data_IF_643076194391
#
_entry.id   IF_643076194391
#
_cell.length_a   1.000
_cell.length_b   1.000
_cell.length_c   1.000
_cell.angle_alpha   90.00
_cell.angle_beta   90.00
_cell.angle_gamma   90.00
#
_symmetry.space_group_name_H-M   'P 1'
#
loop_
_entity.id
_entity.type
_entity.pdbx_description
1 polymer ?
#
# COMPACT_ATOMS: atom_id res chain seq x y z
N UNK A 1 42.05 22.84 -37.25
CA UNK A 1 40.68 23.59 -36.47
C UNK A 1 39.26 23.30 -36.61
N UNK A 2 39.15 22.24 -37.51
CA UNK A 2 37.21 22.21 -38.07
C UNK A 2 36.39 21.34 -37.24
N UNK A 3 37.60 20.09 -36.71
CA UNK A 3 36.69 18.79 -35.99
C UNK A 3 36.18 19.34 -34.32
N UNK A 4 36.75 20.28 -33.72
CA UNK A 4 35.52 20.86 -32.77
C UNK A 4 34.53 21.73 -32.79
N UNK A 5 34.84 22.08 -33.98
CA UNK A 5 32.91 23.01 -33.79
C UNK A 5 32.19 21.75 -34.56
N UNK A 6 32.55 20.69 -35.08
CA UNK A 6 31.17 19.76 -35.64
C UNK A 6 31.02 18.57 -34.06
N UNK A 7 31.92 18.60 -33.37
CA UNK A 7 31.49 18.12 -31.91
C UNK A 7 30.66 18.66 -31.65
N UNK A 8 30.74 19.63 -31.25
CA UNK A 8 29.93 20.62 -30.88
C UNK A 8 28.51 20.35 -31.29
N UNK A 9 28.32 21.12 -32.47
CA UNK A 9 27.56 21.40 -33.39
C UNK A 9 26.56 19.61 -33.37
N UNK A 10 26.86 18.60 -33.01
CA UNK A 10 26.93 17.26 -33.14
C UNK A 10 25.74 16.53 -31.47
N UNK A 11 26.81 17.59 -30.44
CA UNK A 11 25.97 17.48 -29.47
C UNK A 11 24.93 18.71 -28.77
N UNK A 12 24.65 19.89 -29.59
CA UNK A 12 23.72 20.80 -29.33
C UNK A 12 22.38 20.29 -30.22
N UNK A 13 22.57 19.29 -31.09
CA UNK A 13 21.76 18.74 -32.16
C UNK A 13 21.01 17.31 -31.35
N UNK A 14 21.72 17.04 -30.67
CA UNK A 14 21.38 15.26 -29.92
C UNK A 14 20.45 16.46 -28.68
N UNK A 15 20.55 16.65 -27.94
CA UNK A 15 20.36 17.86 -27.09
C UNK A 15 18.92 18.59 -27.40
N UNK A 16 19.18 19.04 -28.48
CA UNK A 16 17.89 19.78 -29.14
C UNK A 16 16.41 19.04 -29.50
N UNK A 17 17.12 17.68 -30.13
CA UNK A 17 16.48 16.27 -30.74
C UNK A 17 15.76 15.77 -29.18
N UNK A 18 16.47 15.48 -27.98
CA UNK A 18 16.02 15.20 -26.90
C UNK A 18 14.90 15.59 -26.32
N UNK A 19 15.32 17.44 -26.09
CA UNK A 19 14.21 18.15 -26.03
C UNK A 19 12.78 18.55 -26.61
N UNK A 20 13.01 18.22 -28.16
CA UNK A 20 11.83 18.39 -28.68
C UNK A 20 10.92 17.02 -28.62
N UNK A 21 11.60 15.48 -28.83
CA UNK A 21 10.66 14.37 -28.23
C UNK A 21 9.98 14.71 -26.86
N UNK A 22 10.56 15.20 -25.83
CA UNK A 22 9.87 15.55 -24.41
C UNK A 22 8.61 16.46 -24.52
N UNK A 23 8.66 16.90 -26.04
CA UNK A 23 7.25 18.31 -26.30
C UNK A 23 6.00 18.03 -27.27
N UNK A 24 6.12 16.31 -27.38
CA UNK A 24 5.33 15.61 -28.21
C UNK A 24 4.09 15.21 -27.18
N UNK A 25 2.71 15.88 -27.40
CA UNK A 25 1.60 15.16 -26.68
C UNK A 25 1.67 13.83 -26.53
N UNK A 26 2.12 13.02 -25.26
CA UNK A 26 2.55 11.75 -25.48
C UNK A 26 3.78 11.06 -25.19
N UNK A 27 4.77 12.15 -24.45
CA UNK A 27 6.02 12.11 -24.07
C UNK A 27 5.70 11.98 -22.49
N UNK A 28 5.21 10.48 -21.97
CA UNK A 28 5.09 10.06 -21.16
C UNK A 28 6.39 10.21 -20.09
N UNK A 29 5.95 10.57 -18.90
CA UNK A 29 7.16 10.90 -18.19
C UNK A 29 8.56 9.25 -18.23
N UNK A 30 9.36 8.62 -18.92
CA UNK A 30 9.12 7.57 -18.67
C UNK A 30 9.98 7.04 -17.41
N UNK A 31 8.61 6.16 -17.15
CA UNK A 31 9.37 4.97 -16.10
C UNK A 31 10.49 4.27 -16.41
N UNK A 32 11.49 4.68 -15.11
CA UNK A 32 12.74 4.11 -15.06
C UNK A 32 12.36 2.09 -14.57
N UNK A 33 12.72 1.50 -14.77
CA UNK A 33 12.34 0.17 -14.83
C UNK A 33 13.63 -0.82 -14.16
N UNK A 34 12.96 -1.61 -13.67
CA UNK A 34 14.36 -2.41 -12.62
C UNK A 34 13.43 -3.52 -12.50
N UNK A 35 14.35 -4.94 -13.01
CA UNK A 35 13.80 -6.55 -13.52
C UNK A 35 14.44 -7.02 -12.23
N UNK A 36 13.29 -7.90 -11.51
CA UNK A 36 14.31 -8.92 -10.92
C UNK A 36 14.62 -10.10 -11.38
N UNK A 37 15.70 -10.64 -10.79
CA UNK A 37 16.73 -11.78 -11.32
C UNK A 37 15.57 -12.66 -11.36
N UNK A 38 15.51 -13.39 -12.68
CA UNK A 38 15.03 -14.96 -13.02
C UNK A 38 13.40 -14.60 -12.75
N UNK A 39 12.93 -13.66 -12.22
CA UNK A 39 11.80 -13.84 -12.40
C UNK A 39 11.15 -12.31 -13.44
N UNK A 40 10.07 -12.79 -14.08
CA UNK A 40 9.18 -11.73 -15.11
C UNK A 40 7.98 -10.72 -14.75
N UNK A 41 9.14 -9.77 -14.05
CA UNK A 41 8.23 -8.68 -13.44
C UNK A 41 9.36 -7.96 -13.08
N UNK A 42 8.96 -6.26 -13.33
CA UNK A 42 9.30 -5.26 -13.27
C UNK A 42 8.59 -4.11 -12.22
N UNK A 43 9.61 -3.55 -11.31
CA UNK A 43 8.71 -2.27 -10.39
C UNK A 43 10.03 -0.95 -11.36
N UNK A 44 8.92 0.30 -11.03
CA UNK A 44 9.99 1.29 -11.73
C UNK A 44 9.20 2.52 -10.94
N UNK A 45 9.95 3.64 -11.07
CA UNK A 45 9.40 4.85 -10.24
C UNK A 45 9.85 6.02 -11.78
N UNK A 46 8.65 7.17 -11.80
CA UNK A 46 9.39 8.33 -12.54
C UNK A 46 10.67 9.36 -11.96
N UNK A 47 12.19 9.61 -12.31
CA UNK A 47 12.95 9.60 -11.40
C UNK A 47 13.40 10.96 -11.61
N UNK A 48 13.17 11.52 -13.04
CA UNK A 48 12.96 13.07 -13.69
C UNK A 48 11.51 13.16 -13.23
N UNK A 49 10.93 13.30 -12.30
CA UNK A 49 9.42 13.48 -12.11
C UNK A 49 9.24 15.31 -11.61
N UNK A 50 7.93 15.66 -12.39
CA UNK A 50 7.79 17.32 -12.62
C UNK A 50 6.91 17.77 -11.69
N UNK A 51 6.27 16.61 -11.39
CA UNK A 51 4.41 16.92 -10.66
C UNK A 51 4.36 15.98 -9.29
N UNK A 52 3.94 16.49 -8.74
CA UNK A 52 3.58 15.59 -7.60
C UNK A 52 2.95 14.05 -8.07
N UNK A 53 2.43 14.03 -8.74
CA UNK A 53 1.46 12.78 -9.34
C UNK A 53 2.98 11.24 -9.53
N UNK A 54 3.52 11.80 -10.45
CA UNK A 54 4.97 11.51 -10.90
C UNK A 54 5.38 10.91 -9.82
N UNK A 55 5.77 11.96 -9.45
CA UNK A 55 6.85 11.70 -8.09
C UNK A 55 6.10 10.87 -6.85
N UNK A 56 5.09 10.73 -6.50
CA UNK A 56 4.69 9.92 -5.59
C UNK A 56 4.01 8.80 -6.67
N UNK A 57 4.12 7.99 -7.39
CA UNK A 57 3.92 6.75 -8.05
C UNK A 57 5.14 6.03 -8.54
N UNK A 58 4.80 4.58 -7.95
CA UNK A 58 5.52 3.48 -8.18
C UNK A 58 4.79 2.38 -8.99
N UNK A 59 5.31 1.70 -9.99
CA UNK A 59 4.63 0.95 -11.32
C UNK A 59 5.24 -0.62 -11.27
N UNK A 60 4.26 -1.23 -11.42
CA UNK A 60 4.95 -2.41 -11.25
C UNK A 60 3.76 -3.57 -12.23
N UNK A 61 4.89 -4.31 -13.09
CA UNK A 61 4.15 -4.98 -14.14
C UNK A 61 4.99 -6.09 -14.45
N UNK A 62 4.77 -7.10 -15.31
CA UNK A 62 5.41 -8.19 -15.85
C UNK A 62 5.93 -7.50 -17.06
N UNK A 63 7.39 -7.87 -16.86
CA UNK A 63 8.33 -7.65 -17.77
C UNK A 63 9.59 -8.82 -18.80
N UNK A 64 9.35 -8.85 -19.38
CA UNK A 64 10.73 -9.84 -19.79
C UNK A 64 12.35 -8.92 -19.48
N UNK A 65 12.28 -7.83 -19.69
CA UNK A 65 13.60 -6.30 -20.02
C UNK A 65 13.09 -5.66 -19.00
N UNK A 66 14.16 -4.91 -18.13
CA UNK A 66 14.14 -3.69 -17.46
C UNK A 66 13.68 -1.93 -18.43
N UNK A 67 14.55 -2.42 -19.88
CA UNK A 67 13.64 -1.83 -20.96
C UNK A 67 13.48 -2.29 -22.11
N UNK A 68 12.07 -2.18 -22.50
CA UNK A 68 11.78 -1.11 -22.57
C UNK A 68 10.78 -0.87 -20.94
N UNK A 69 10.11 -1.97 -20.48
CA UNK A 69 9.69 -2.05 -19.32
C UNK A 69 8.22 -2.92 -19.94
N UNK A 70 7.66 -2.93 -18.55
CA UNK A 70 6.28 -3.81 -19.31
C UNK A 70 4.88 -3.00 -19.98
N UNK A 71 4.65 -3.88 -20.94
CA UNK A 71 3.54 -2.71 -21.85
C UNK A 71 2.44 -2.44 -21.07
N UNK A 72 1.85 -3.69 -19.92
CA UNK A 72 1.03 -3.39 -18.90
C UNK A 72 1.08 -3.29 -18.05
N UNK A 73 0.55 -2.86 -16.82
CA UNK A 73 1.42 -2.45 -15.24
C UNK A 73 0.23 -1.95 -14.38
N UNK A 74 0.44 -2.00 -12.48
CA UNK A 74 -0.41 -1.32 -12.22
C UNK A 74 0.68 -0.06 -11.16
N UNK A 75 0.00 1.13 -11.29
CA UNK A 75 0.50 2.21 -10.52
C UNK A 75 0.18 2.01 -9.14
N UNK A 76 1.15 2.35 -8.07
CA UNK A 76 0.47 2.87 -7.06
C UNK A 76 1.00 4.01 -6.53
N UNK A 77 -0.10 4.51 -5.94
CA UNK A 77 -0.06 6.71 -5.25
C UNK A 77 -0.59 6.13 -4.05
N UNK A 78 0.58 7.01 -3.07
CA UNK A 78 -0.06 7.37 -2.19
C UNK A 78 -1.01 8.25 -2.18
N UNK A 79 -2.82 8.51 -1.71
CA UNK A 79 -3.48 9.11 -2.08
C UNK A 79 -3.77 10.49 -0.67
N UNK A 80 -3.81 9.35 0.26
CA UNK A 80 -3.73 10.42 1.54
C UNK A 80 -3.98 9.58 2.89
N UNK A 81 -4.32 10.00 3.93
CA UNK A 81 -4.76 9.43 5.18
C UNK A 81 -6.39 9.77 5.21
N UNK A 82 -6.69 8.97 6.57
CA UNK A 82 -8.11 8.81 7.00
C UNK A 82 -8.28 8.23 8.32
N UNK A 83 -8.95 9.49 9.56
CA UNK A 83 -9.35 8.67 10.69
C UNK A 83 -10.56 7.97 10.47
N UNK A 84 -10.57 6.70 10.79
CA UNK A 84 -11.43 5.66 10.40
C UNK A 84 -12.11 5.10 11.60
N UNK A 85 -13.63 5.99 11.62
CA UNK A 85 -14.40 5.55 12.86
C UNK A 85 -15.16 4.14 13.23
N UNK A 86 -15.20 3.54 12.26
CA UNK A 86 -15.79 2.20 11.80
C UNK A 86 -15.30 1.65 10.82
N UNK A 87 -14.94 0.57 11.10
CA UNK A 87 -14.11 -0.16 9.93
C UNK A 87 -15.08 -0.81 8.91
N UNK A 88 -16.31 -1.31 9.11
CA UNK A 88 -17.52 -2.09 8.88
C UNK A 88 -17.86 -0.73 7.78
N UNK A 89 -18.05 0.00 7.94
CA UNK A 89 -18.99 0.96 7.19
C UNK A 89 -18.10 2.34 6.71
N UNK A 90 -16.98 2.83 7.30
CA UNK A 90 -16.55 3.92 6.32
C UNK A 90 -16.16 4.47 5.06
N UNK A 91 -17.12 3.17 4.10
CA UNK A 91 -16.54 2.93 2.34
C UNK A 91 -17.60 3.76 2.20
N UNK A 92 -18.76 3.45 2.88
CA UNK A 92 -20.65 3.69 2.46
C UNK A 92 -20.85 4.87 3.19
N UNK A 93 -20.25 5.01 4.83
CA UNK A 93 -21.05 6.32 4.93
C UNK A 93 -19.70 7.44 5.88
N UNK A 94 -19.73 8.67 5.07
CA UNK A 94 -18.99 9.79 4.95
C UNK A 94 -18.77 10.10 6.72
N UNK A 95 -19.83 9.68 7.40
CA UNK A 95 -19.62 10.00 9.00
C UNK A 95 -18.41 9.28 9.35
N UNK A 96 -18.23 8.14 8.87
CA UNK A 96 -17.22 7.29 9.53
C UNK A 96 -16.42 7.41 8.80
N UNK A 97 -15.58 8.21 8.16
CA UNK A 97 -14.53 8.74 7.57
C UNK A 97 -13.80 10.11 7.57
N UNK A 98 -12.89 10.28 8.06
CA UNK A 98 -12.28 11.68 7.77
C UNK A 98 -10.86 11.71 7.54
N UNK A 99 -11.34 11.81 5.74
CA UNK A 99 -9.83 12.05 5.04
C UNK A 99 -8.92 13.33 5.05
N UNK A 100 -7.96 12.75 4.94
CA UNK A 100 -6.92 14.09 5.32
C UNK A 100 -6.03 13.55 3.88
N UNK A 101 -6.45 14.52 2.78
CA UNK A 101 -5.66 14.78 1.86
C UNK A 101 -4.45 15.07 1.67
N UNK A 102 -3.79 14.83 1.11
CA UNK A 102 -2.37 15.19 0.59
C UNK A 102 -2.51 16.95 0.42
N UNK A 103 -1.03 17.14 1.74
CA UNK A 103 -0.67 18.39 1.88
C UNK A 103 -0.87 19.80 0.87
N UNK A 104 -1.96 20.64 0.63
CA UNK A 104 -2.07 21.72 -0.31
C UNK A 104 -1.01 22.93 -0.36
N UNK A 105 -0.45 23.48 -1.71
CA UNK A 105 0.23 24.62 -1.83
C UNK A 105 1.83 24.41 -1.26
N UNK A 106 1.93 23.20 -1.42
CA UNK A 106 3.98 22.82 -1.22
C UNK A 106 4.12 22.01 -2.83
N UNK A 107 5.22 22.09 -3.10
CA UNK A 107 6.35 20.96 -3.48
C UNK A 107 6.36 19.63 -3.59
N UNK A 108 4.86 19.15 -3.55
CA UNK A 108 4.75 18.05 -2.94
C UNK A 108 5.29 16.43 -3.94
N UNK A 109 5.80 15.56 -3.13
CA UNK A 109 5.85 14.59 -4.04
C UNK A 109 7.24 14.12 -3.97
N UNK A 110 8.16 13.22 -3.92
CA UNK A 110 9.11 12.83 -3.62
C UNK A 110 9.38 11.46 -4.09
N UNK A 111 10.74 11.14 -4.74
CA UNK A 111 11.02 10.32 -5.65
C UNK A 111 12.72 9.66 -5.63
N UNK A 112 13.08 8.22 -4.82
CA UNK A 112 13.66 7.76 -4.90
C UNK A 112 14.31 6.57 -5.61
N UNK A 113 15.43 6.86 -6.60
CA UNK A 113 15.61 5.62 -7.39
C UNK A 113 17.27 5.40 -7.23
N UNK A 114 17.80 4.25 -7.15
CA UNK A 114 19.08 3.40 -6.73
C UNK A 114 18.81 2.28 -7.45
N UNK A 115 20.03 2.03 -8.54
CA UNK A 115 19.87 0.96 -8.94
C UNK A 115 21.37 0.36 -9.02
N UNK A 116 21.52 -1.30 -9.05
CA UNK A 116 22.88 -1.68 -9.27
C UNK A 116 23.64 -1.44 -7.25
N UNK A 117 22.72 -1.54 -6.66
CA UNK A 117 23.59 -1.33 -4.99
C UNK A 117 24.26 -2.94 -4.68
N UNK A 118 25.41 -2.59 -4.46
CA UNK A 118 26.20 -3.80 -4.33
C UNK A 118 26.29 -4.14 -2.59
N UNK A 119 26.53 -5.54 -2.10
CA UNK A 119 26.21 -5.45 -0.81
C UNK A 119 27.49 -6.93 -0.77
N UNK A 120 28.36 -7.20 -1.07
CA UNK A 120 29.10 -7.91 -1.10
C UNK A 120 28.94 -9.12 -2.48
N UNK A 121 28.93 -9.85 -2.39
CA UNK A 121 28.49 -10.98 -3.83
C UNK A 121 26.58 -10.29 -4.57
N UNK A 122 26.32 -9.68 -3.37
CA UNK A 122 24.44 -9.60 -3.86
C UNK A 122 24.37 -7.79 -4.65
N UNK A 123 23.41 -8.21 -5.08
CA UNK A 123 22.72 -6.94 -6.61
C UNK A 123 21.56 -6.58 -5.72
N UNK A 124 20.62 -5.13 -5.48
CA UNK A 124 19.82 -4.91 -5.37
C UNK A 124 19.51 -3.30 -6.12
N UNK A 125 18.29 -3.08 -6.06
CA UNK A 125 17.54 -1.70 -6.71
C UNK A 125 16.62 -0.97 -5.27
N UNK A 126 16.39 0.29 -4.91
CA UNK A 126 16.01 0.32 -4.23
C UNK A 126 15.16 1.72 -4.56
N UNK A 127 13.85 1.27 -4.83
CA UNK A 127 12.83 2.66 -4.99
C UNK A 127 11.99 3.11 -3.96
N UNK A 128 11.71 4.56 -3.41
CA UNK A 128 10.46 5.03 -2.88
C UNK A 128 9.86 6.01 -3.63
N UNK A 129 8.44 6.21 -3.34
CA UNK A 129 7.79 7.37 -3.73
C UNK A 129 6.85 7.25 -2.58
N UNK A 130 6.66 8.87 -2.90
CA UNK A 130 5.98 9.44 -1.19
C UNK A 130 5.06 10.81 -1.21
N UNK A 131 4.88 11.27 -0.13
CA UNK A 131 4.53 13.12 -0.41
C UNK A 131 4.18 13.07 1.36
N UNK A 132 3.57 14.33 1.15
CA UNK A 132 3.49 14.96 2.90
C UNK A 132 1.35 14.89 2.08
N UNK A 133 1.24 14.70 3.54
CA UNK A 133 -0.40 14.57 4.02
C UNK A 133 -0.75 15.45 5.09
N UNK A 134 -2.33 16.01 4.95
CA UNK A 134 -2.23 16.90 6.16
C UNK A 134 -3.40 18.25 5.27
N UNK A 135 -3.71 19.21 6.23
CA UNK A 135 -4.08 20.13 6.58
C UNK A 135 -3.52 21.70 6.54
N UNK A 136 -2.32 21.33 7.59
CA UNK A 136 -1.47 22.72 7.51
C UNK A 136 -0.18 22.09 7.59
N UNK A 137 0.93 22.78 7.81
CA UNK A 137 2.27 22.91 7.82
C UNK A 137 2.79 22.22 9.24
N UNK A 138 2.06 22.46 10.16
CA UNK A 138 1.83 22.78 11.62
C UNK A 138 0.97 21.01 12.20
N UNK A 139 0.43 20.64 11.20
CA UNK A 139 -0.14 19.36 11.36
C UNK A 139 -0.33 18.17 10.34
N UNK A 140 0.56 17.79 9.97
CA UNK A 140 0.75 16.79 9.00
C UNK A 140 1.40 15.67 8.84
N UNK A 141 1.73 14.62 8.16
CA UNK A 141 2.51 13.72 8.03
C UNK A 141 2.93 13.46 6.53
N UNK A 142 3.75 12.34 6.63
CA UNK A 142 4.50 12.06 5.54
C UNK A 142 4.00 10.34 5.27
N UNK A 143 3.82 9.89 3.66
CA UNK A 143 3.56 8.41 2.93
C UNK A 143 4.30 8.49 1.82
N UNK A 144 4.25 7.18 1.96
CA UNK A 144 5.31 6.39 0.68
C UNK A 144 5.52 4.99 0.55
N UNK A 145 5.43 4.63 -0.51
CA UNK A 145 5.72 3.01 -1.09
C UNK A 145 7.20 2.69 -0.96
N UNK A 146 7.71 2.08 -0.54
CA UNK A 146 9.06 1.19 -0.58
C UNK A 146 9.42 -0.03 -1.67
N UNK A 147 9.96 -0.02 -2.29
CA UNK A 147 10.13 -1.30 -3.08
C UNK A 147 11.85 -1.57 -2.69
N UNK A 148 12.24 -2.63 -2.25
CA UNK A 148 13.35 -3.13 -2.64
C UNK A 148 13.60 -4.88 -3.71
N UNK A 149 14.31 -4.52 -4.88
CA UNK A 149 14.25 -5.50 -6.30
C UNK A 149 15.30 -6.07 -5.69
N UNK A 150 15.51 -7.51 -5.54
CA UNK A 150 16.54 -8.39 -5.51
C UNK A 150 17.35 -8.55 -7.01
N UNK A 151 18.44 -7.84 -7.62
CA UNK A 151 18.95 -8.73 -8.75
C UNK A 151 20.21 -9.13 -8.67
N UNK A 152 20.78 -9.95 -7.92
CA UNK A 152 21.14 -10.72 -7.45
C UNK A 152 21.83 -11.44 -6.03
N UNK A 153 22.11 -12.53 -5.76
CA UNK A 153 23.23 -12.97 -4.81
C UNK A 153 21.02 -12.96 -3.51
N UNK A 154 21.36 -12.76 -2.34
CA UNK A 154 20.73 -12.95 -1.01
C UNK A 154 21.11 -11.53 -0.32
N UNK A 155 20.24 -11.33 0.46
CA UNK A 155 20.99 -9.71 1.55
C UNK A 155 19.88 -10.41 2.90
N UNK A 156 20.38 -10.47 4.07
CA UNK A 156 19.56 -10.59 5.63
C UNK A 156 20.03 -9.08 6.47
N UNK A 157 18.81 -8.53 6.52
CA UNK A 157 18.88 -7.11 7.35
C UNK A 157 17.84 -7.13 8.34
N UNK A 158 17.89 -6.44 9.58
CA UNK A 158 17.12 -6.17 10.44
C UNK A 158 16.45 -4.73 9.97
N UNK A 159 16.81 -3.60 8.88
CA UNK A 159 16.22 -2.38 8.82
C UNK A 159 16.69 -2.36 7.35
N UNK A 160 15.61 -1.12 6.93
CA UNK A 160 15.95 -0.33 5.32
C UNK A 160 15.52 0.99 5.53
N UNK A 161 16.35 1.38 5.00
CA UNK A 161 16.40 3.29 4.50
C UNK A 161 15.37 3.74 3.95
N UNK A 162 14.25 4.53 4.75
CA UNK A 162 13.39 5.48 4.95
C UNK A 162 13.79 6.79 4.57
N UNK A 163 14.00 7.31 3.64
CA UNK A 163 13.69 8.93 3.68
C UNK A 163 12.51 9.91 2.95
N UNK A 164 12.71 10.91 3.83
CA UNK A 164 11.52 11.67 4.06
C UNK A 164 11.46 13.07 3.52
N UNK A 165 10.67 14.26 3.29
CA UNK A 165 10.90 15.45 3.53
C UNK A 165 9.83 16.45 4.95
N UNK A 166 10.11 16.94 5.24
CA UNK A 166 9.26 18.16 6.54
C UNK A 166 9.08 19.32 5.63
N UNK A 167 7.51 19.85 5.40
CA UNK A 167 6.96 20.68 4.95
C UNK A 167 7.89 22.46 4.88
N UNK A 168 8.43 22.31 5.85
CA UNK A 168 9.63 23.73 6.46
C UNK A 168 10.77 23.90 5.18
N UNK A 169 10.80 22.49 4.16
CA UNK A 169 12.21 22.87 3.61
C UNK A 169 12.37 21.97 1.92
N UNK A 170 10.97 21.85 1.87
CA UNK A 170 10.64 21.07 0.52
C UNK A 170 12.02 21.71 -0.22
N UNK A 171 12.70 20.40 -0.56
CA UNK A 171 13.25 20.81 -2.56
C UNK A 171 12.27 20.68 -3.58
N UNK A 172 13.03 21.34 -4.24
CA UNK A 172 12.27 21.66 -5.46
C UNK A 172 12.67 21.18 -6.45
N UNK A 173 13.62 19.73 -6.28
CA UNK A 173 14.13 18.56 -7.43
C UNK A 173 13.22 17.05 -6.90
N UNK A 174 12.33 17.62 -5.93
CA UNK A 174 11.70 15.87 -5.59
C UNK A 174 12.37 14.67 -5.26
N UNK A 175 14.04 14.81 -5.53
CA UNK A 175 14.64 13.67 -5.30
C UNK A 175 15.85 14.07 -4.22
N UNK A 176 15.62 15.30 -3.71
CA UNK A 176 16.61 15.77 -2.56
C UNK A 176 15.76 15.02 -1.40
N UNK A 177 16.32 14.50 -0.28
CA UNK A 177 15.36 14.49 1.12
C UNK A 177 16.69 14.84 2.39
N UNK A 178 16.08 15.98 3.03
CA UNK A 178 16.58 16.12 4.65
C UNK A 178 16.23 15.30 5.64
N UNK A 179 15.76 14.29 5.47
CA UNK A 179 15.65 13.38 6.66
C UNK A 179 15.75 11.81 5.86
N UNK A 180 16.11 10.90 7.17
CA UNK A 180 16.79 9.62 7.09
C UNK A 180 17.09 8.50 7.71
N UNK A 181 16.37 7.89 8.03
CA UNK A 181 16.66 6.69 9.03
C UNK A 181 16.10 5.40 8.36
N UNK A 182 16.70 4.25 9.55
CA UNK A 182 17.12 3.15 9.09
C UNK A 182 15.56 2.53 9.63
N UNK A 183 14.48 2.14 9.16
CA UNK A 183 13.30 1.24 9.88
C UNK A 183 13.51 0.19 10.02
N UNK A 184 13.36 -0.38 11.37
CA UNK A 184 13.35 -2.52 11.46
C UNK A 184 12.10 -2.54 10.26
N UNK A 185 12.60 -3.38 9.90
CA UNK A 185 11.86 -4.55 9.15
C UNK A 185 11.31 -6.01 9.98
N UNK A 186 12.37 -5.96 10.29
CA UNK A 186 12.14 -7.47 10.97
C UNK A 186 11.46 -7.32 12.52
N UNK A 187 10.84 -8.57 13.78
CA UNK A 187 9.76 -7.76 14.47
C UNK A 187 10.83 -7.45 15.36
N UNK A 188 9.85 -6.07 15.84
CA UNK A 188 10.26 -5.31 17.16
C UNK A 188 9.65 -5.92 18.39
N UNK A 189 10.30 -5.51 19.54
CA UNK A 189 10.01 -5.93 21.08
C UNK A 189 10.69 -5.07 22.11
N UNK A 190 10.05 -4.53 22.97
CA UNK A 190 10.82 -4.10 24.09
C UNK A 190 11.46 -3.00 23.83
N UNK A 191 10.82 -1.90 22.93
CA UNK A 191 11.56 -0.29 22.47
C UNK A 191 12.80 -1.08 21.10
N UNK A 192 12.86 -2.20 20.99
CA UNK A 192 14.86 -2.13 20.06
C UNK A 192 13.47 -3.49 18.86
N UNK A 193 14.76 -3.27 17.67
CA UNK A 193 14.42 -4.21 16.63
C UNK A 193 15.08 -5.29 17.17
N UNK A 194 14.48 -6.21 17.61
CA UNK A 194 14.92 -7.49 18.32
C UNK A 194 14.50 -8.68 17.19
N UNK A 195 14.10 -9.13 16.52
CA UNK A 195 13.87 -10.07 15.58
C UNK A 195 15.14 -10.38 14.81
N UNK A 196 14.70 -11.74 14.09
CA UNK A 196 16.06 -12.03 13.45
C UNK A 196 15.95 -11.46 12.09
N UNK A 197 17.12 -11.06 11.34
CA UNK A 197 17.10 -10.64 10.02
C UNK A 197 16.23 -11.20 9.18
N UNK A 198 16.03 -10.11 8.39
CA UNK A 198 14.78 -10.70 6.89
C UNK A 198 15.93 -10.94 5.61
N UNK A 199 15.36 -12.04 5.07
CA UNK A 199 15.93 -12.24 3.64
C UNK A 199 15.64 -12.50 2.83
N UNK A 200 16.14 -11.19 1.78
CA UNK A 200 15.52 -11.22 0.70
C UNK A 200 16.60 -12.14 -0.46
N UNK A 201 15.92 -12.73 -1.45
CA UNK A 201 16.78 -13.64 -2.49
C UNK A 201 16.36 -12.99 -3.36
N UNK A 202 17.58 -13.51 -4.73
CA UNK A 202 17.81 -12.83 -6.13
C UNK A 202 15.92 -13.31 -6.95
N UNK A 203 15.34 -12.10 -7.06
CA UNK A 203 13.92 -12.14 -7.94
C UNK A 203 12.76 -12.02 -6.93
N UNK A 204 13.04 -12.12 -5.69
CA UNK A 204 12.09 -10.94 -4.27
C UNK A 204 12.01 -9.53 -5.06
N UNK A 205 10.73 -8.99 -4.83
CA UNK A 205 10.65 -7.72 -4.96
C UNK A 205 9.65 -7.36 -3.77
N UNK A 206 10.23 -7.03 -2.59
CA UNK A 206 9.71 -6.41 -1.27
C UNK A 206 8.83 -5.39 -1.82
N UNK A 207 7.55 -5.25 -1.11
CA UNK A 207 6.87 -4.28 -1.25
C UNK A 207 6.62 -3.81 0.16
N UNK A 208 7.01 -2.41 0.57
CA UNK A 208 6.73 -1.64 1.61
C UNK A 208 5.94 -0.42 1.88
N UNK A 209 4.95 -0.10 2.73
CA UNK A 209 4.31 1.60 2.81
C UNK A 209 5.08 1.85 4.15
N UNK A 210 5.37 3.36 3.92
CA UNK A 210 5.69 4.22 5.24
C UNK A 210 5.00 5.29 5.66
N UNK A 211 4.91 5.43 7.19
CA UNK A 211 3.74 6.89 7.48
C UNK A 211 4.70 7.33 8.78
N UNK A 212 4.71 8.32 8.71
CA UNK A 212 5.32 9.29 9.58
C UNK A 212 3.78 10.54 10.19
N UNK A 213 3.32 11.15 11.17
CA UNK A 213 2.58 12.18 11.78
C UNK A 213 3.19 13.49 12.32
N UNK A 214 3.35 14.33 12.51
CA UNK A 214 4.56 15.70 12.74
C UNK A 214 3.50 16.62 12.83
N UNK A 215 4.46 17.74 13.16
CA UNK A 215 4.11 19.39 13.04
C UNK A 215 3.67 19.79 15.08
N UNK A 216 3.75 20.45 15.09
CA UNK A 216 3.72 21.12 16.67
C UNK A 216 2.22 21.50 16.87
N UNK A 217 1.59 21.37 16.03
CA UNK A 217 -0.19 21.26 16.57
C UNK A 217 -0.47 19.54 15.88
N UNK A 218 0.02 18.94 16.01
CA UNK A 218 -0.59 17.26 15.34
C UNK A 218 -1.51 17.02 16.82
N UNK A 219 -2.74 16.71 16.40
CA UNK A 219 -3.76 16.08 17.64
C UNK A 219 -4.23 14.93 16.73
N UNK A 220 -3.97 13.84 17.58
CA UNK A 220 -4.63 12.63 16.91
C UNK A 220 -6.21 12.67 17.09
N UNK A 221 -7.34 12.35 16.08
CA UNK A 221 -8.36 12.18 16.51
C UNK A 221 -9.00 11.08 17.14
N UNK A 222 -9.47 12.01 18.46
CA UNK A 222 -10.21 11.23 19.41
C UNK A 222 -11.05 10.02 19.81
N UNK A 223 -11.96 10.48 18.44
CA UNK A 223 -12.74 9.19 18.07
C UNK A 223 -12.58 7.88 17.60
N UNK A 224 -11.66 8.25 15.98
CA UNK A 224 -11.27 7.06 15.27
C UNK A 224 -10.89 6.46 15.98
N UNK A 225 -10.46 4.89 15.34
CA UNK A 225 -10.10 3.57 15.77
C UNK A 225 -8.87 3.49 15.04
N UNK A 226 -8.67 3.71 13.81
CA UNK A 226 -7.77 3.68 13.05
C UNK A 226 -7.57 5.05 12.17
N UNK A 227 -6.16 5.22 11.90
CA UNK A 227 -5.18 5.88 10.79
C UNK A 227 -5.22 5.12 10.10
N UNK A 228 -5.94 5.29 8.65
CA UNK A 228 -5.97 4.55 7.41
C UNK A 228 -4.88 5.57 6.79
N UNK A 229 -3.93 4.55 5.62
CA UNK A 229 -3.13 4.75 4.55
C UNK A 229 -3.93 4.42 3.43
N UNK A 230 -4.11 5.27 2.79
CA UNK A 230 -5.30 5.15 1.20
C UNK A 230 -4.04 4.94 0.19
N UNK A 231 -3.79 4.06 -0.50
CA UNK A 231 -3.16 3.80 -1.62
C UNK A 231 -4.39 3.91 -2.85
N UNK A 232 -3.85 4.47 -4.09
CA UNK A 232 -4.62 4.55 -4.92
C UNK A 232 -3.81 3.34 -5.81
N UNK A 233 -4.34 2.10 -6.59
CA UNK A 233 -3.79 1.04 -6.84
C UNK A 233 -4.51 1.10 -8.63
N UNK A 234 -4.08 1.80 -9.67
CA UNK A 234 -4.42 1.92 -10.74
C UNK A 234 -4.13 1.00 -12.27
N UNK A 235 -4.42 0.14 -12.78
CA UNK A 235 -4.45 -0.57 -13.63
C UNK A 235 -4.23 0.08 -15.10
N UNK A 236 -2.96 0.13 -15.41
CA UNK A 236 -2.82 0.82 -17.23
C UNK A 236 -2.55 -0.41 -18.10
N UNK A 237 -3.01 -0.64 -19.05
CA UNK A 237 -3.28 -1.91 -20.04
C UNK A 237 -3.10 -0.87 -21.07
N UNK A 238 -1.80 -0.07 -21.53
CA UNK A 238 -1.95 0.95 -23.08
C UNK A 238 -2.73 -0.27 -24.79
N UNK A 239 -2.91 -1.82 -24.13
CA UNK A 239 -3.11 -2.85 -25.26
C UNK A 239 -5.11 -3.25 -24.96
N UNK A 240 -5.06 -2.47 -24.08
CA UNK A 240 -6.81 -2.92 -23.50
C UNK A 240 -6.98 -4.30 -23.58
N UNK A 241 -6.22 -5.27 -23.21
CA UNK A 241 -6.18 -6.68 -23.80
C UNK A 241 -6.48 -7.62 -22.98
N UNK A 242 -6.58 -7.41 -21.74
CA UNK A 242 -7.63 -8.60 -20.86
C UNK A 242 -7.53 -7.60 -19.14
N UNK A 243 -7.18 -6.32 -18.34
CA UNK A 243 -6.82 -6.21 -17.23
C UNK A 243 -8.39 -6.69 -16.64
N UNK A 244 -7.78 -7.69 -15.48
CA UNK A 244 -8.77 -7.68 -14.57
C UNK A 244 -7.94 -7.59 -13.17
N UNK A 245 -8.76 -7.06 -12.11
CA UNK A 245 -8.51 -7.31 -10.63
C UNK A 245 -8.76 -8.31 -9.62
N UNK A 246 -8.41 -9.24 -8.93
CA UNK A 246 -8.96 -9.90 -8.15
C UNK A 246 -8.38 -10.01 -6.94
N UNK A 247 -9.22 -10.75 -6.14
CA UNK A 247 -8.46 -10.33 -4.62
C UNK A 247 -9.07 -11.77 -3.79
N UNK A 248 -7.99 -12.14 -3.02
CA UNK A 248 -7.76 -13.63 -1.83
C UNK A 248 -7.87 -14.32 -2.89
N UNK A 249 -6.62 -15.12 -3.21
CA UNK A 249 -6.27 -15.80 -4.11
C UNK A 249 -7.20 -16.31 -5.43
N UNK A 250 -7.75 -14.72 -5.91
CA UNK A 250 -8.07 -14.79 -7.00
C UNK A 250 -10.14 -15.52 -6.92
N UNK A 251 -10.55 -15.16 -5.84
CA UNK A 251 -11.63 -16.46 -5.26
C UNK A 251 -12.65 -14.53 -5.25
N UNK A 252 -12.60 -13.77 -4.99
CA UNK A 252 -13.08 -12.46 -5.26
C UNK A 252 -13.06 -11.26 -5.96
N UNK A 253 -13.86 -10.70 -6.38
CA UNK A 253 -14.49 -9.45 -7.48
C UNK A 253 -14.04 -8.81 -6.16
N UNK A 254 -13.70 -7.13 -7.13
CA UNK A 254 -13.86 -5.71 -6.14
C UNK A 254 -15.32 -5.24 -5.64
N UNK A 255 -16.12 -5.53 -6.06
CA UNK A 255 -17.48 -5.79 -5.76
C UNK A 255 -17.86 -6.52 -4.52
N UNK A 256 -17.12 -7.94 -4.14
CA UNK A 256 -17.49 -8.70 -3.10
C UNK A 256 -16.36 -8.31 -2.19
N UNK A 257 -16.07 -7.13 -1.86
CA UNK A 257 -14.67 -6.44 -1.17
C UNK A 257 -15.19 -5.90 -0.14
N UNK A 258 -15.90 -5.59 0.09
CA UNK A 258 -17.13 -4.64 1.00
C UNK A 258 -17.17 -5.29 2.29
N UNK A 259 -16.26 -4.70 3.34
CA UNK A 259 -15.97 -5.58 4.86
C UNK A 259 -15.45 -6.52 4.49
N UNK A 260 -14.39 -7.22 3.53
CA UNK A 260 -13.94 -7.86 3.27
C UNK A 260 -12.45 -7.66 3.69
N UNK A 261 -11.64 -8.93 4.76
CA UNK A 261 -10.01 -8.50 4.78
C UNK A 261 -9.07 -8.98 3.23
N UNK A 262 -8.37 -8.35 3.01
CA UNK A 262 -7.54 -8.34 2.03
C UNK A 262 -6.15 -9.17 2.03
N UNK A 263 -5.96 -10.32 1.78
CA UNK A 263 -4.67 -10.73 2.03
C UNK A 263 -3.94 -11.09 0.74
N UNK A 264 -4.30 -10.76 -0.57
CA UNK A 264 -4.27 -10.86 -1.27
C UNK A 264 -4.23 -9.95 -2.68
N UNK A 265 -3.95 -9.58 -3.72
CA UNK A 265 -4.21 -8.43 -4.95
C UNK A 265 -3.38 -9.07 -6.07
N UNK A 266 -4.55 -9.94 -6.94
CA UNK A 266 -3.86 -10.48 -8.35
C UNK A 266 -4.70 -9.64 -9.36
N UNK A 267 -3.95 -9.04 -10.55
CA UNK A 267 -3.52 -8.04 -11.40
C UNK A 267 -3.48 -9.14 -12.80
N UNK A 268 -4.26 -9.47 -13.53
CA UNK A 268 -4.48 -10.12 -15.01
C UNK A 268 -3.64 -9.07 -15.57
N UNK A 269 -2.52 -8.95 -16.09
CA UNK A 269 -1.58 -7.47 -17.03
C UNK A 269 -1.08 -8.44 -18.04
N UNK A 270 -1.49 -7.80 -19.34
CA UNK A 270 -0.63 -8.06 -21.12
C UNK A 270 -0.79 -9.74 -21.04
N UNK A 271 -2.08 -10.36 -20.32
CA UNK A 271 -1.98 -12.12 -20.67
C UNK A 271 -1.24 -12.86 -19.37
N UNK A 272 -0.25 -11.95 -18.62
CA UNK A 272 0.53 -12.80 -17.22
C UNK A 272 -0.64 -12.30 -16.42
N UNK A 273 -0.34 -13.34 -15.19
CA UNK A 273 -0.78 -13.07 -13.86
C UNK A 273 0.39 -12.38 -12.79
N UNK A 274 -0.03 -11.07 -12.23
CA UNK A 274 1.02 -11.06 -10.84
C UNK A 274 0.66 -10.49 -9.69
N UNK A 275 0.37 -10.68 -8.64
CA UNK A 275 0.06 -10.68 -7.37
C UNK A 275 1.12 -10.14 -6.55
N UNK A 276 0.61 -8.95 -5.65
CA UNK A 276 0.33 -8.99 -4.61
C UNK A 276 0.41 -9.49 -3.17
N UNK A 277 1.20 -10.10 -2.60
CA UNK A 277 0.98 -11.03 -1.28
C UNK A 277 1.06 -9.82 -0.19
N UNK A 278 0.06 -9.82 0.97
CA UNK A 278 0.16 -9.05 2.12
C UNK A 278 0.48 -9.45 3.30
N UNK A 279 1.53 -8.91 3.99
CA UNK A 279 2.03 -9.12 5.60
C UNK A 279 0.81 -8.57 5.89
N UNK A 280 0.20 -9.62 7.26
CA UNK A 280 -0.82 -8.32 8.41
C UNK A 280 0.58 -7.40 9.55
N UNK A 281 1.82 -7.33 8.96
CA UNK A 281 2.38 -7.16 9.76
C UNK A 281 2.78 -5.46 9.55
N UNK A 282 3.33 -5.06 10.62
CA UNK A 282 3.86 -3.39 10.68
C UNK A 282 5.11 -3.31 12.27
N UNK A 283 6.00 -2.80 11.73
CA UNK A 283 6.42 -2.04 12.94
C UNK A 283 6.02 -0.81 13.37
N UNK A 284 6.42 -0.19 14.24
CA UNK A 284 5.93 1.40 14.66
C UNK A 284 7.41 1.78 15.66
N UNK A 285 7.38 2.97 15.46
CA UNK A 285 8.73 3.43 16.21
C UNK A 285 8.38 5.04 16.42
N UNK A 286 8.74 6.08 17.12
CA UNK A 286 9.00 7.26 18.08
C UNK A 286 10.67 7.93 17.39
N UNK A 287 10.14 8.39 16.35
CA UNK A 287 11.20 9.61 15.93
C UNK A 287 11.80 10.97 16.58
N UNK A 288 12.88 10.53 17.28
CA UNK A 288 14.16 11.56 18.50
C UNK A 288 14.33 12.92 17.86
N UNK A 289 15.14 12.88 18.23
CA UNK A 289 16.19 14.04 17.79
C UNK A 289 17.17 13.25 16.93
N UNK A 290 17.45 14.31 15.10
CA UNK A 290 18.39 14.27 14.30
C UNK A 290 18.00 12.37 13.78
N UNK A 291 17.12 12.44 13.30
CA UNK A 291 16.09 11.51 12.87
C UNK A 291 16.11 9.63 13.26
N UNK A 292 16.69 9.80 15.01
CA UNK A 292 17.23 8.36 15.34
C UNK A 292 15.83 7.76 15.82
N UNK A 293 15.54 6.90 15.12
CA UNK A 293 14.24 5.74 15.98
C UNK A 293 14.53 5.16 17.26
N UNK A 294 13.48 5.30 17.94
CA UNK A 294 13.55 4.40 19.03
C UNK A 294 11.93 3.87 19.54
N UNK A 295 11.63 3.92 20.34
CA UNK A 295 10.03 2.87 20.98
C UNK A 295 9.57 1.60 20.32
N UNK A 296 10.57 1.16 19.69
CA UNK A 296 10.22 -0.13 18.20
C UNK A 296 8.96 -1.02 18.99
N UNK A 297 8.06 -1.15 18.18
CA UNK A 297 7.39 -2.45 18.35
C UNK A 297 6.91 -2.72 17.09
N UNK A 298 6.05 -3.66 17.23
CA UNK A 298 5.46 -4.37 16.30
C UNK A 298 3.79 -4.36 16.46
N UNK A 299 2.76 -4.76 15.27
CA UNK A 299 1.61 -5.32 15.96
C UNK A 299 0.90 -5.42 14.10
N UNK A 300 -0.25 -5.69 14.08
CA UNK A 300 -0.88 -6.11 12.73
C UNK A 300 -1.73 -5.00 12.45
N UNK A 301 -2.12 -4.90 11.14
CA UNK A 301 -3.14 -3.76 10.53
C UNK A 301 -3.99 -4.37 9.93
N UNK A 302 -5.51 -4.22 9.72
CA UNK A 302 -6.32 -4.60 9.01
C UNK A 302 -6.12 -3.90 7.28
N UNK A 303 -6.62 -4.51 6.44
CA UNK A 303 -6.55 -3.83 4.77
C UNK A 303 -7.46 -4.15 4.26
N UNK A 304 -7.82 -3.31 3.47
CA UNK A 304 -9.58 -3.49 2.89
C UNK A 304 -9.01 -2.71 1.31
N UNK A 305 -10.06 -3.27 0.55
CA UNK A 305 -10.17 -2.69 -0.81
C UNK A 305 -11.44 -2.51 -1.14
N UNK A 306 -11.36 -1.16 -1.59
CA UNK A 306 -12.77 -0.48 -1.98
C UNK A 306 -12.62 -0.03 -3.55
N UNK A 307 -13.48 -0.08 -4.27
CA UNK A 307 -13.78 0.79 -5.31
C UNK A 307 -13.93 2.27 -5.44
N UNK A 308 -13.12 2.86 -6.62
CA UNK A 308 -12.89 4.36 -7.14
C UNK A 308 -13.82 4.42 -7.37
N UNK A 309 -14.88 5.35 -7.12
CA UNK A 309 -15.96 5.98 -8.06
C UNK A 309 -15.86 6.23 -9.54
N UNK A 310 -16.53 6.10 -10.80
CA UNK A 310 -16.32 6.08 -11.80
C UNK A 310 -14.67 5.63 -12.47
N UNK A 311 -14.08 4.40 -11.84
CA UNK A 311 -13.10 3.80 -12.16
C UNK A 311 -12.99 3.04 -12.30
N UNK A 312 -13.26 1.73 -13.32
CA UNK A 312 -13.30 0.64 -12.74
C UNK A 312 -11.83 -0.03 -12.75
N UNK A 313 -10.92 0.24 -12.83
CA UNK A 313 -9.27 0.31 -13.43
C UNK A 313 -8.65 0.34 -12.20
N UNK A 314 -9.34 1.21 -11.03
CA UNK A 314 -8.73 1.66 -9.78
C UNK A 314 -9.09 0.77 -8.61
N UNK A 315 -8.48 0.52 -7.59
CA UNK A 315 -8.78 0.37 -6.18
C UNK A 315 -8.13 1.45 -5.14
N UNK A 316 -9.13 1.46 -4.53
CA UNK A 316 -8.63 2.58 -3.23
C UNK A 316 -7.93 1.10 -1.89
N UNK A 317 -6.95 0.87 -1.78
CA UNK A 317 -6.13 -0.11 -1.01
C UNK A 317 -5.97 0.88 0.62
N UNK A 318 -6.69 0.27 1.13
CA UNK A 318 -6.61 0.82 2.38
C UNK A 318 -5.59 0.25 3.32
N UNK A 319 -4.42 0.84 4.31
CA UNK A 319 -3.97 -0.26 5.31
C UNK A 319 -4.09 0.60 6.61
N UNK A 320 -4.91 -0.04 7.35
CA UNK A 320 -5.59 0.56 8.52
C UNK A 320 -4.91 0.11 9.90
N UNK A 321 -4.51 1.04 10.23
CA UNK A 321 -2.80 1.19 11.82
C UNK A 321 -3.82 1.43 12.92
N UNK A 322 -4.07 0.35 14.07
CA UNK A 322 -4.76 1.19 15.13
C UNK A 322 -4.20 2.16 15.45
N UNK A 323 -5.29 3.30 16.48
CA UNK A 323 -5.02 5.21 16.28
C UNK A 323 -4.00 5.30 17.22
N UNK A 324 -3.58 4.21 18.46
CA UNK A 324 -2.66 4.03 19.41
C UNK A 324 -1.43 4.24 19.16
N UNK A 325 -0.89 4.03 18.01
CA UNK A 325 -0.13 4.07 17.39
C UNK A 325 0.29 5.88 16.97
N UNK A 326 -0.12 6.92 16.60
CA UNK A 326 -0.59 8.23 16.01
C UNK A 326 -1.26 9.21 17.30
N UNK A 327 -1.06 9.02 18.37
CA UNK A 327 -1.43 9.93 19.49
C UNK A 327 -0.16 11.42 19.52
N UNK A 328 0.85 11.09 19.21
CA UNK A 328 1.73 12.40 19.36
C UNK A 328 2.46 12.49 18.12
N UNK A 329 2.79 13.81 18.03
CA UNK A 329 3.65 14.07 16.37
C UNK A 329 5.01 12.99 17.15
N UNK A 330 5.63 12.72 15.88
CA UNK A 330 6.73 12.10 15.49
C UNK A 330 6.48 10.56 15.48
N UNK A 331 5.42 10.22 15.62
CA UNK A 331 5.24 8.53 15.57
C UNK A 331 4.74 7.84 14.07
N UNK A 332 5.59 6.82 13.81
CA UNK A 332 5.93 6.14 12.37
C UNK A 332 5.44 4.59 12.60
N UNK A 333 5.29 4.40 11.20
CA UNK A 333 5.01 3.07 11.10
C UNK A 333 5.74 2.70 9.71
N UNK A 334 5.96 1.56 9.30
CA UNK A 334 6.67 0.60 8.58
C UNK A 334 5.66 -0.46 8.50
N UNK A 335 4.56 -0.84 7.44
CA UNK A 335 4.02 -1.54 6.85
C UNK A 335 5.04 -2.76 5.87
N UNK A 336 4.86 -3.76 5.97
CA UNK A 336 5.18 -4.92 5.32
C UNK A 336 6.39 -5.76 5.89
N UNK A 337 6.45 -5.31 6.92
CA UNK A 337 7.62 -5.80 8.13
C UNK A 337 7.31 -7.37 8.24
N UNK A 338 8.09 -8.13 8.88
CA UNK A 338 7.70 -9.45 9.67
C UNK A 338 7.10 -9.10 10.51
N UNK A 339 6.34 -8.21 11.34
CA UNK A 339 5.44 -7.60 11.98
C UNK A 339 5.34 -8.10 13.26
N UNK A 340 4.50 -8.24 14.23
CA UNK A 340 4.48 -8.68 15.54
C UNK A 340 4.62 -10.68 15.12
N UNK A 341 4.93 -11.36 16.15
CA UNK A 341 4.49 -12.96 16.13
C UNK A 341 3.16 -13.00 17.00
N UNK A 342 2.48 -13.65 15.60
CA UNK A 342 1.22 -13.96 16.16
C UNK A 342 1.59 -15.04 16.95
N UNK A 343 0.71 -14.54 18.47
CA UNK A 343 1.15 -15.66 19.67
C UNK A 343 1.11 -16.57 19.02
N UNK A 344 2.16 -17.53 18.96
CA UNK A 344 2.10 -19.24 19.08
C UNK A 344 0.87 -19.73 19.53
N UNK A 345 -0.10 -20.11 18.49
CA UNK A 345 -0.64 -21.42 18.66
C UNK A 345 0.12 -22.11 18.60
N UNK A 346 0.42 -23.27 19.40
CA UNK A 346 1.65 -24.16 19.02
C UNK A 346 0.91 -25.43 18.43
N UNK A 347 2.00 -25.54 16.63
CA UNK A 347 1.64 -26.19 15.62
C UNK A 347 1.23 -26.00 14.91
N UNK A 348 1.61 -24.82 14.10
CA UNK A 348 1.60 -23.97 12.93
C UNK A 348 2.54 -23.05 12.43
N UNK A 349 3.65 -23.26 11.64
CA UNK A 349 4.64 -22.35 11.60
C UNK A 349 4.34 -21.82 10.12
N UNK A 350 3.50 -20.66 10.40
CA UNK A 350 2.82 -19.54 9.52
C UNK A 350 4.50 -18.55 9.72
N UNK A 351 5.35 -18.81 9.12
CA UNK A 351 6.55 -17.27 9.12
C UNK A 351 5.41 -16.77 8.64
N UNK A 352 5.96 -14.84 9.15
CA UNK A 352 4.62 -14.06 8.15
C UNK A 352 5.61 -13.69 7.56
N UNK A 353 5.32 -13.75 6.23
CA UNK A 353 5.99 -13.18 4.75
C UNK A 353 5.91 -11.92 4.61
N UNK A 354 7.24 -11.23 4.67
CA UNK A 354 7.40 -9.74 4.09
C UNK A 354 5.80 -9.60 2.94
N UNK A 355 5.37 -8.34 2.71
CA UNK A 355 4.79 -8.12 1.64
C UNK A 355 5.52 -8.06 0.53
N UNK A 356 5.08 -9.11 -0.64
CA UNK A 356 6.13 -9.09 -2.22
C UNK A 356 5.03 -9.43 -3.07
N UNK A 357 5.65 -8.54 -4.26
CA UNK A 357 5.09 -8.70 -5.65
C UNK A 357 5.76 -10.23 -6.25
N UNK A 358 4.68 -11.26 -6.74
CA UNK A 358 5.24 -12.38 -7.39
C UNK A 358 4.36 -12.54 -8.82
N UNK A 359 5.14 -13.39 -9.46
CA UNK A 359 4.28 -13.40 -10.74
C UNK A 359 4.12 -14.84 -10.50
N UNK A 360 2.47 -15.02 -11.45
CA UNK A 360 1.73 -15.83 -11.13
C UNK A 360 0.68 -15.70 -9.59
N UNK A 361 0.15 -17.00 -9.54
CA UNK A 361 -0.84 -16.53 -8.23
C UNK A 361 -0.18 -17.20 -7.09
N UNK A 362 -0.47 -16.35 -5.75
CA UNK A 362 -0.22 -16.03 -4.83
C UNK A 362 0.24 -17.70 -4.26
N UNK A 363 1.33 -18.35 -4.04
CA UNK A 363 1.70 -19.03 -3.27
C UNK A 363 1.14 -19.63 -1.41
N UNK A 364 -0.37 -19.71 -1.60
CA UNK A 364 -0.96 -19.74 -0.34
C UNK A 364 -0.36 -21.04 0.21
N UNK A 365 0.64 -20.71 1.61
CA UNK A 365 0.65 -22.17 2.35
C UNK A 365 -0.12 -22.84 2.44
N UNK A 366 -0.02 -24.54 2.06
CA UNK A 366 -0.99 -25.40 2.42
C UNK A 366 -1.87 -25.23 3.67
N UNK A 367 -3.00 -25.26 3.55
CA UNK A 367 -3.87 -25.51 4.62
C UNK A 367 -3.25 -26.89 5.55
N UNK A 368 -3.33 -26.80 6.61
CA UNK A 368 -3.31 -28.06 7.41
C UNK A 368 -4.09 -29.10 6.74
N UNK A 369 -3.28 -30.61 6.02
CA UNK A 369 -3.90 -31.72 5.53
C UNK A 369 -5.28 -32.02 6.50
N UNK A 370 -6.57 -31.95 6.43
CA UNK A 370 -7.83 -32.66 6.84
C UNK A 370 -6.93 -33.56 8.12
N UNK A 371 -7.65 -33.05 9.37
CA UNK A 371 -7.15 -33.91 10.53
C UNK A 371 -7.80 -35.20 10.43
N UNK A 372 -7.10 -35.92 10.41
CA UNK A 372 -7.94 -37.47 10.21
C UNK A 372 -9.07 -37.28 11.19
N UNK A 373 -10.48 -37.98 10.52
CA UNK A 373 -11.57 -37.95 11.49
C UNK A 373 -11.59 -38.24 13.21
N UNK A 374 -12.14 -37.76 13.98
CA UNK A 374 -12.05 -37.68 15.53
C UNK A 374 -12.37 -39.07 15.70
N UNK A 375 -11.81 -39.99 16.75
CA UNK A 375 -12.30 -41.30 16.68
C UNK A 375 -13.38 -41.14 17.29
N UNK A 376 -14.38 -41.85 16.40
CA UNK A 376 -15.85 -42.15 17.22
C UNK A 376 -16.05 -42.32 18.90
N UNK A 377 -17.10 -41.05 19.23
CA UNK A 377 -17.43 -40.81 20.56
C UNK A 377 -18.01 -42.50 20.72
N UNK A 378 -17.95 -43.11 22.18
CA UNK A 378 -18.97 -44.15 22.68
C UNK A 378 -20.24 -43.71 22.56
N UNK A 379 -20.92 -45.26 22.24
CA UNK A 379 -22.45 -44.80 22.02
C UNK A 379 -23.32 -44.42 23.16
N UNK A 380 -23.97 -43.80 23.17
CA UNK A 380 -25.22 -43.10 24.05
C UNK A 380 -25.77 -44.49 24.66
N UNK A 381 -25.52 -44.14 26.26
CA UNK A 381 -26.40 -45.69 27.15
C UNK A 381 -27.58 -44.86 27.20
N UNK A 382 -28.70 -46.03 27.38
CA UNK A 382 -30.22 -45.93 26.62
C UNK A 382 -30.97 -45.36 27.85
N UNK A 383 -31.84 -44.40 27.68
CA UNK A 383 -32.87 -43.33 28.33
C UNK A 383 -33.54 -43.86 29.23
N UNK A 384 -33.28 -43.40 30.73
CA UNK A 384 -34.97 -43.83 31.93
C UNK A 384 -35.66 -42.86 31.14
N UNK A 385 -37.05 -43.68 32.46
CA UNK A 385 -38.41 -42.79 31.82
C UNK A 385 -38.47 -41.83 32.55
N UNK A 386 -39.54 -40.96 31.70
CA UNK A 386 -40.06 -40.23 32.29
C UNK A 386 -41.27 -40.21 33.57
N UNK A 387 -41.23 -38.86 34.16
CA UNK A 387 -42.10 -38.38 35.22
C UNK A 387 -42.84 -37.02 34.96
N UNK A 388 -44.17 -36.45 35.32
CA UNK A 388 -44.83 -35.66 34.59
C UNK A 388 -45.09 -34.36 35.14
N UNK A 389 -45.31 -33.25 34.41
CA UNK A 389 -45.70 -32.24 34.49
C UNK A 389 -46.85 -31.43 34.92
N UNK A 390 -46.65 -30.28 35.35
CA UNK A 390 -47.89 -29.44 35.83
C UNK A 390 -47.61 -27.82 34.95
N UNK A 391 -48.53 -28.11 34.06
CA UNK A 391 -49.97 -26.44 34.17
C UNK A 391 -49.34 -25.49 33.83
N UNK A 392 -49.56 -24.50 32.67
CA UNK A 392 -49.71 -23.38 32.74
C UNK A 392 -50.25 -22.09 33.37
N UNK A 393 -49.88 -21.09 33.62
CA UNK A 393 -50.76 -19.58 32.58
C UNK A 393 -50.42 -18.50 32.20
N UNK A 394 -51.26 -18.76 30.93
CA UNK A 394 -51.72 -16.93 30.14
C UNK A 394 -51.05 -15.92 30.01
N UNK A 395 -50.62 -15.74 29.19
CA UNK A 395 -51.11 -14.01 28.27
C UNK A 395 -50.48 -12.89 28.96
N UNK A 396 -50.23 -12.26 28.19
CA UNK A 396 -50.56 -10.72 27.89
C UNK A 396 -49.62 -9.68 26.72
N UNK A 397 -50.28 -9.60 26.09
CA UNK A 397 -50.67 -8.62 24.77
C UNK A 397 -49.51 -7.63 25.06
N UNK A 398 -48.83 -6.81 23.78
CA UNK A 398 -48.94 -5.17 23.97
C UNK A 398 -48.37 -5.34 22.21
N UNK A 399 -49.47 -4.42 22.02
CA UNK A 399 -49.82 -3.85 20.69
C UNK A 399 -48.64 -2.47 20.14
N UNK A 400 -48.75 -2.37 18.94
CA UNK A 400 -48.09 -0.55 18.06
C UNK A 400 -46.89 -0.69 17.59
N UNK A 401 -46.67 0.03 16.24
CA UNK A 401 -47.55 0.27 15.83
C UNK A 401 -46.48 0.96 14.07
N UNK A 402 -46.81 0.91 13.14
CA UNK A 402 -46.28 1.72 12.03
C UNK A 402 -46.20 3.32 12.04
N UNK A 403 -45.27 3.68 12.07
CA UNK A 403 -45.39 5.04 10.64
C UNK A 403 -43.90 4.93 10.27
N UNK A 404 -43.20 5.15 9.05
CA UNK A 404 -43.53 5.89 7.69
C UNK A 404 -43.71 6.82 7.64
N UNK A 405 -42.03 7.31 7.18
CA UNK A 405 -41.63 9.06 6.21
C UNK A 405 -40.00 8.50 5.72
N UNK A 406 -39.84 9.45 5.14
CA UNK A 406 -40.32 9.75 3.74
C UNK A 406 -39.62 9.67 2.96
N UNK A 407 -39.32 9.14 1.55
CA UNK A 407 -38.17 9.49 0.50
C UNK A 407 -37.98 10.91 -0.15
N UNK A 408 -36.96 11.58 0.05
CA UNK A 408 -36.58 13.04 -1.07
C UNK A 408 -36.04 13.02 -1.48
N UNK A 409 -35.85 12.59 -2.87
CA UNK A 409 -34.90 12.03 -4.21
C UNK A 409 -35.37 13.28 -5.01
N UNK A 410 -34.62 14.79 -5.41
CA UNK A 410 -34.41 15.34 -6.28
C UNK A 410 -33.84 15.34 -6.95
N UNK A 411 -33.60 15.12 -8.25
CA UNK A 411 -32.53 14.69 -10.03
C UNK A 411 -33.08 16.02 -10.20
N UNK A 412 -31.94 16.90 -10.47
CA UNK A 412 -31.84 17.75 -11.69
C UNK A 412 -30.22 17.98 -12.35
N UNK A 413 -29.35 17.52 -13.01
CA UNK A 413 -29.87 17.69 -14.40
C UNK A 413 -29.84 19.01 -15.76
N UNK A 414 -28.49 18.87 -15.99
CA UNK A 414 -28.13 19.24 -17.32
C UNK A 414 -27.77 20.45 -17.56
N UNK A 415 -26.48 20.53 -18.06
CA UNK A 415 -25.75 21.23 -18.77
C UNK A 415 -25.71 22.49 -19.54
N UNK A 416 -24.41 23.08 -20.27
CA UNK A 416 -23.63 23.70 -21.17
C UNK A 416 -23.29 25.14 -20.30
N UNK A 417 -21.86 25.27 -20.81
CA UNK A 417 -21.51 25.72 -22.16
C UNK A 417 -20.07 25.28 -22.28
N UNK A 418 -19.94 25.34 -24.06
CA UNK A 418 -18.73 25.48 -24.43
C UNK A 418 -18.97 26.58 -25.60
N UNK A 419 -18.39 27.50 -25.81
CA UNK A 419 -17.96 28.43 -26.73
C UNK A 419 -17.24 29.30 -26.30
N UNK A 420 -15.83 29.74 -26.45
CA UNK A 420 -15.14 30.04 -27.55
C UNK A 420 -14.74 31.50 -27.44
N UNK A 421 -13.64 32.14 -27.58
CA UNK A 421 -13.07 33.38 -27.96
C UNK A 421 -12.95 34.51 -27.08
N UNK A 422 -11.15 35.60 -26.66
CA UNK A 422 -10.55 35.43 -27.64
C UNK A 422 -9.48 35.08 -27.42
#
# INVERSE_FOLDING_TARGET
MPAAAAAAAAAYLAAALLLLLCSLPGSQCAYTFVKAEGQDICAGVVPDCANKEDCSTAAYGPCTAASPGPSAYVTVIPNGLAWVYDINTYTTDPNQVNVINVLPNVNNGFVESQSGIKEGSAEYAYMMAGGLVGNTVESCGYVGVINAIMTKGSISTKTIPVAWNTPDNLPSDHTTYNHRADYCIASASNGACTGTDVTFASGDMAFMAYLGVMGSKYVADPKAAYLGLRLKMAVVDKNETSANMTFNSQSKKLSEMSNVEVNDISFSLGGKLISLVLSKGFNYATMGSGDALSNYGSDVVNIRANPVTGDAMSVYFDILFPKQYFQTAGQTVLYGSAGAHARRRAGTSTTYSQSKWVVGPPIVPSAPAPSAPAPSAPAPSAPAPSAPAPSAPASSSATSSHALMALTLIVTAVTALFTIRA
#
